data_IF_997246741420
#
_entry.id   IF_997246741420
#
_cell.length_a   1.000
_cell.length_b   1.000
_cell.length_c   1.000
_cell.angle_alpha   90.00
_cell.angle_beta   90.00
_cell.angle_gamma   90.00
#
_symmetry.space_group_name_H-M   'P 1'
#
loop_
_entity.id
_entity.type
_entity.pdbx_description
1 polymer ?
#
# COMPACT_ATOMS: atom_id res chain seq x y z
N UNK A 1 -8.60 -3.99 41.43
CA UNK A 1 -6.88 -3.64 41.97
C UNK A 1 -6.26 -4.95 42.10
N UNK A 2 -5.82 -5.26 40.83
CA UNK A 2 -5.27 -6.56 40.24
C UNK A 2 -3.51 -5.61 39.99
N UNK A 3 -2.77 -5.54 41.10
CA UNK A 3 -1.14 -5.34 40.20
C UNK A 3 -0.72 -6.86 39.51
N UNK A 4 -0.74 -6.99 38.38
CA UNK A 4 0.20 -7.71 37.77
C UNK A 4 1.58 -7.06 37.84
N UNK A 5 2.82 -7.41 38.24
CA UNK A 5 4.16 -7.15 37.89
C UNK A 5 4.51 -7.53 36.66
N UNK A 6 4.73 -6.87 36.01
CA UNK A 6 6.13 -6.74 34.77
C UNK A 6 7.31 -7.00 35.31
N UNK A 7 7.31 -8.71 35.31
CA UNK A 7 9.32 -8.89 35.38
C UNK A 7 8.93 -10.47 34.57
N UNK A 8 9.22 -10.61 33.52
CA UNK A 8 9.95 -11.43 32.68
C UNK A 8 9.94 -11.47 30.91
N UNK A 9 10.89 -10.80 30.78
CA UNK A 9 11.12 -10.55 29.27
C UNK A 9 11.87 -12.24 28.20
N UNK A 10 12.26 -12.75 29.34
CA UNK A 10 12.65 -13.85 28.87
C UNK A 10 12.08 -15.27 28.39
N UNK A 11 10.63 -15.23 28.37
CA UNK A 11 9.52 -15.82 27.85
C UNK A 11 8.50 -15.75 26.70
N UNK A 12 9.29 -14.61 26.15
CA UNK A 12 8.48 -14.19 25.06
C UNK A 12 9.15 -15.34 23.52
N UNK A 13 10.21 -15.69 23.48
CA UNK A 13 10.49 -16.84 22.17
C UNK A 13 10.02 -17.58 22.19
N UNK A 14 8.92 -18.44 22.96
CA UNK A 14 8.60 -19.37 23.00
C UNK A 14 7.25 -19.63 22.34
N UNK A 15 6.39 -18.43 22.02
CA UNK A 15 4.67 -18.45 21.53
C UNK A 15 4.39 -18.88 20.29
N UNK A 16 5.58 -18.09 19.73
CA UNK A 16 5.22 -18.41 18.18
C UNK A 16 6.04 -19.66 17.00
N UNK A 17 5.08 -20.59 17.23
CA UNK A 17 5.60 -21.78 15.82
C UNK A 17 5.02 -20.83 14.73
N UNK A 18 5.89 -20.75 13.57
CA UNK A 18 4.91 -20.32 12.27
C UNK A 18 4.43 -21.34 12.03
N UNK A 19 3.41 -20.92 11.19
CA UNK A 19 1.87 -21.64 10.56
C UNK A 19 2.65 -22.37 9.02
N UNK A 20 2.85 -23.63 9.36
CA UNK A 20 3.80 -24.30 7.80
C UNK A 20 2.09 -24.65 7.02
N UNK A 21 2.41 -23.46 5.71
CA UNK A 21 1.82 -24.11 4.45
C UNK A 21 2.23 -23.41 3.62
N UNK A 22 3.47 -23.70 2.72
CA UNK A 22 3.38 -22.66 1.37
C UNK A 22 4.51 -21.64 1.50
N UNK A 23 5.68 -22.76 0.55
CA UNK A 23 7.21 -21.96 -0.09
C UNK A 23 7.44 -20.66 0.26
N UNK A 24 7.33 -20.45 1.79
CA UNK A 24 8.15 -18.74 1.52
C UNK A 24 9.77 -19.26 1.88
N UNK A 25 10.49 -18.56 1.34
CA UNK A 25 11.83 -18.50 0.91
C UNK A 25 11.97 -17.19 2.06
N UNK A 26 12.37 -17.20 3.64
CA UNK A 26 12.79 -16.79 4.42
C UNK A 26 14.19 -16.46 4.21
N UNK A 27 14.55 -14.97 4.02
CA UNK A 27 15.60 -14.75 3.33
C UNK A 27 16.18 -14.22 4.62
N UNK A 28 17.06 -14.34 5.31
CA UNK A 28 17.90 -14.34 6.61
C UNK A 28 18.05 -12.77 6.51
N UNK A 29 17.92 -12.00 7.30
CA UNK A 29 17.77 -10.22 8.22
C UNK A 29 19.40 -9.90 7.55
N UNK A 30 19.39 -9.54 6.37
CA UNK A 30 20.58 -8.65 5.66
C UNK A 30 20.97 -7.43 6.10
N UNK A 31 19.87 -6.45 6.88
CA UNK A 31 20.29 -5.48 7.69
C UNK A 31 19.77 -5.08 8.75
N UNK A 32 20.05 -4.44 9.36
CA UNK A 32 19.98 -4.29 11.14
C UNK A 32 18.64 -2.59 10.52
N UNK A 33 17.32 -2.45 11.49
CA UNK A 33 16.59 -1.06 11.24
C UNK A 33 17.54 -0.09 11.36
N UNK A 34 18.94 0.23 12.39
CA UNK A 34 19.17 1.22 12.65
C UNK A 34 20.47 1.38 11.31
N UNK A 35 20.75 0.25 10.54
CA UNK A 35 21.18 0.93 9.09
C UNK A 35 20.44 0.59 7.76
N UNK A 36 19.34 0.74 7.82
CA UNK A 36 18.23 0.44 6.90
C UNK A 36 17.81 1.38 5.89
N UNK A 37 18.39 1.75 5.03
CA UNK A 37 18.49 2.86 4.32
C UNK A 37 16.90 3.15 3.49
N UNK A 38 16.07 1.92 3.69
CA UNK A 38 14.78 1.91 3.21
C UNK A 38 13.68 1.90 4.20
N UNK A 39 14.19 2.09 5.85
CA UNK A 39 13.24 2.63 6.48
C UNK A 39 12.19 3.68 6.31
N UNK A 40 11.14 3.05 7.53
CA UNK A 40 9.95 3.76 7.44
C UNK A 40 10.41 5.18 7.85
N UNK A 41 9.92 6.72 7.57
CA UNK A 41 10.78 7.64 8.19
C UNK A 41 10.36 8.03 9.60
N UNK A 42 8.86 7.51 9.97
CA UNK A 42 8.06 7.45 10.90
C UNK A 42 9.31 6.79 12.41
N UNK A 43 10.37 5.73 12.44
CA UNK A 43 10.88 5.17 12.77
C UNK A 43 12.36 6.00 13.26
N UNK A 44 12.75 7.37 13.07
CA UNK A 44 13.31 8.15 12.89
C UNK A 44 12.93 8.76 14.50
N UNK A 45 11.89 8.93 14.78
CA UNK A 45 11.09 9.25 16.75
C UNK A 45 11.68 7.95 17.59
N UNK A 46 12.27 6.63 16.61
CA UNK A 46 12.21 5.91 17.98
C UNK A 46 13.59 5.71 18.33
N UNK A 47 13.69 5.46 20.06
CA UNK A 47 15.06 5.41 20.57
C UNK A 47 16.22 4.40 19.92
N UNK A 48 17.43 4.17 20.37
CA UNK A 48 17.93 2.53 20.21
C UNK A 48 17.32 2.02 20.49
N UNK A 49 16.82 1.87 21.80
CA UNK A 49 16.36 0.48 21.94
C UNK A 49 14.91 0.34 21.75
N UNK A 50 14.16 1.31 21.48
CA UNK A 50 12.79 1.05 20.20
C UNK A 50 13.21 0.18 19.51
N UNK A 51 14.09 0.81 18.44
CA UNK A 51 14.47 0.14 17.01
C UNK A 51 14.47 -1.06 17.00
N UNK A 52 15.67 -1.48 18.23
CA UNK A 52 16.45 -2.78 18.36
C UNK A 52 15.26 -3.57 18.93
N UNK A 53 13.88 -3.08 19.49
CA UNK A 53 12.82 -4.09 19.41
C UNK A 53 11.94 -4.49 18.46
N UNK A 54 11.67 -3.07 17.35
CA UNK A 54 11.93 -3.75 16.24
C UNK A 54 12.23 -4.44 15.48
N UNK A 55 13.54 -4.58 15.40
CA UNK A 55 14.63 -5.48 14.87
C UNK A 55 14.44 -6.64 15.29
N UNK A 56 14.37 -7.30 16.42
CA UNK A 56 14.22 -8.35 17.37
C UNK A 56 12.88 -9.12 16.73
N UNK A 57 12.10 -8.79 16.50
CA UNK A 57 10.67 -8.49 16.34
C UNK A 57 10.10 -8.58 14.68
N UNK A 58 10.87 -8.43 13.98
CA UNK A 58 10.08 -8.46 12.18
C UNK A 58 10.58 -9.85 11.79
N UNK A 59 10.32 -9.58 10.14
CA UNK A 59 10.95 -10.86 9.60
C UNK A 59 10.82 -10.13 7.97
N UNK A 60 11.75 -10.54 7.21
CA UNK A 60 11.70 -9.78 5.71
C UNK A 60 11.00 -11.32 5.00
N UNK A 61 10.34 -11.10 3.97
CA UNK A 61 9.93 -11.87 2.97
C UNK A 61 9.66 -11.42 1.58
N UNK A 62 10.27 -11.99 0.84
CA UNK A 62 10.16 -11.64 -0.86
C UNK A 62 8.89 -12.41 -1.42
N UNK A 63 8.61 -11.55 -2.56
CA UNK A 63 7.01 -11.94 -2.98
C UNK A 63 7.65 -11.79 -4.73
N UNK A 64 6.73 -12.61 -5.24
CA UNK A 64 6.96 -12.80 -6.81
C UNK A 64 5.44 -12.24 -7.33
N UNK A 65 5.32 -11.52 -8.44
CA UNK A 65 4.55 -10.82 -9.12
C UNK A 65 3.06 -12.26 -9.32
N UNK A 66 2.24 -11.52 -8.54
CA UNK A 66 0.66 -11.99 -8.26
C UNK A 66 0.85 -12.77 -7.16
N UNK A 67 1.44 -13.01 -5.77
CA UNK A 67 1.47 -13.31 -4.94
C UNK A 67 1.02 -11.85 -3.64
N UNK A 68 0.06 -12.58 -2.92
CA UNK A 68 -0.47 -12.09 -2.07
C UNK A 68 0.40 -11.83 -0.88
N UNK A 69 0.50 -10.60 -0.24
CA UNK A 69 1.37 -10.17 1.13
C UNK A 69 0.54 -9.87 2.14
N UNK A 70 -0.75 -9.64 2.24
CA UNK A 70 -1.96 -9.64 3.13
C UNK A 70 -3.41 -9.92 2.42
N UNK A 71 -3.81 -10.63 3.15
CA UNK A 71 -5.39 -11.13 2.53
C UNK A 71 -6.65 -10.56 3.09
N UNK A 72 -7.31 -9.91 2.63
CA UNK A 72 -8.71 -9.40 3.25
C UNK A 72 -9.10 -10.09 4.33
N UNK A 73 -9.92 -9.97 5.49
CA UNK A 73 -10.56 -10.63 6.21
C UNK A 73 -9.46 -11.88 7.10
N UNK A 74 -8.67 -11.78 6.81
CA UNK A 74 -7.00 -12.80 7.68
C UNK A 74 -6.84 -11.88 9.06
N UNK A 75 -6.35 -12.13 10.05
CA UNK A 75 -5.85 -11.67 10.93
C UNK A 75 -5.04 -10.48 11.19
N UNK A 76 -4.88 -9.41 11.60
CA UNK A 76 -4.12 -8.46 11.87
C UNK A 76 -2.40 -9.56 12.57
N UNK A 77 -1.66 -9.99 12.49
CA UNK A 77 -0.82 -9.87 13.27
C UNK A 77 0.53 -9.42 13.18
N UNK A 78 0.73 -8.55 11.85
CA UNK A 78 2.20 -8.00 11.46
C UNK A 78 1.22 -6.84 10.84
N UNK A 79 2.31 -5.63 11.43
CA UNK A 79 2.78 -4.31 10.27
C UNK A 79 3.15 -4.97 9.10
N UNK A 80 3.09 -4.29 7.57
CA UNK A 80 3.97 -4.61 6.97
C UNK A 80 4.44 -3.03 6.33
N UNK A 81 5.98 -3.09 6.08
CA UNK A 81 6.69 -2.26 5.43
C UNK A 81 7.53 -3.02 4.00
N UNK A 82 6.65 -1.75 3.18
CA UNK A 82 7.21 -1.50 2.08
C UNK A 82 8.52 -1.67 1.49
N UNK A 83 9.55 -2.37 1.07
CA UNK A 83 11.30 -1.85 1.55
C UNK A 83 11.35 -1.77 -0.04
N UNK A 84 11.01 -2.51 -1.05
CA UNK A 84 10.97 -2.52 -2.50
C UNK A 84 9.62 -3.13 -3.22
N UNK A 85 9.56 -2.58 -4.61
CA UNK A 85 8.66 -3.03 -5.53
C UNK A 85 7.39 -2.35 -5.33
N UNK A 86 6.65 -2.56 -6.16
CA UNK A 86 5.32 -1.92 -6.20
C UNK A 86 3.93 -3.50 -5.90
N UNK A 87 3.04 -2.70 -5.04
CA UNK A 87 1.80 -3.94 -4.81
C UNK A 87 0.43 -3.11 -5.09
N UNK A 88 -0.63 -3.45 -5.37
CA UNK A 88 -2.08 -3.18 -5.33
C UNK A 88 -2.39 -3.62 -4.22
N UNK A 89 -3.06 -2.10 -3.53
CA UNK A 89 -3.98 -2.72 -2.15
C UNK A 89 -5.40 -2.52 -3.13
N UNK A 90 -6.52 -3.50 -3.00
CA UNK A 90 -7.73 -3.48 -3.08
C UNK A 90 -8.59 -4.56 -2.25
N UNK A 91 -10.29 -4.12 -2.25
CA UNK A 91 -10.78 -4.62 -1.67
C UNK A 91 -12.00 -5.49 -2.48
N UNK A 92 -11.83 -7.03 -2.20
CA UNK A 92 -13.11 -7.66 -3.01
C UNK A 92 -14.69 -7.47 -2.06
N UNK A 93 -14.84 -6.80 -3.37
CA UNK A 93 -15.94 -6.07 -3.32
C UNK A 93 -17.41 -7.65 -3.46
N UNK A 94 -18.59 -7.22 -3.49
CA UNK A 94 -19.93 -7.89 -4.23
C UNK A 94 -19.34 -8.90 -5.51
N UNK A 95 -20.19 -9.83 -5.53
CA UNK A 95 -20.18 -10.72 -7.07
C UNK A 95 -18.43 -10.79 -7.35
N UNK A 96 -17.56 -10.74 -6.85
CA UNK A 96 -15.86 -10.79 -7.12
C UNK A 96 -15.65 -9.97 -8.07
N UNK A 97 -15.97 -8.20 -8.21
CA UNK A 97 -15.58 -6.92 -8.41
C UNK A 97 -14.90 -6.73 -7.42
N UNK A 98 -13.43 -6.91 -7.53
CA UNK A 98 -12.66 -5.56 -6.80
C UNK A 98 -12.25 -4.07 -7.08
N UNK A 99 -12.05 -3.60 -5.66
CA UNK A 99 -12.16 -1.95 -6.07
C UNK A 99 -10.78 -2.06 -5.97
N UNK A 100 -9.62 -1.42 -6.90
CA UNK A 100 -8.59 -1.19 -6.50
C UNK A 100 -8.21 0.06 -5.37
N UNK A 101 -8.01 0.48 -4.48
CA UNK A 101 -7.33 1.39 -3.55
C UNK A 101 -6.61 2.28 -3.79
N UNK A 102 -5.11 1.57 -3.87
CA UNK A 102 -3.94 2.29 -4.49
C UNK A 102 -2.93 1.01 -4.96
N UNK A 103 -1.61 1.65 -4.97
CA UNK A 103 -0.73 1.22 -5.54
C UNK A 103 0.47 1.38 -4.44
N UNK A 104 0.96 0.62 -3.11
CA UNK A 104 1.41 0.53 -2.51
C UNK A 104 2.99 0.33 -3.18
N UNK A 105 4.21 1.75 -2.24
CA UNK A 105 5.11 2.47 -2.88
C UNK A 105 6.02 1.80 -2.00
N UNK A 106 7.45 1.46 -2.47
CA UNK A 106 8.40 1.50 -1.52
C UNK A 106 8.00 2.63 -0.16
N UNK A 107 8.88 2.23 0.89
CA UNK A 107 8.90 3.53 2.15
C UNK A 107 7.86 3.69 3.03
N UNK A 108 6.88 3.04 2.40
CA UNK A 108 5.18 3.31 2.63
C UNK A 108 5.05 2.14 4.31
N UNK A 109 4.40 2.33 4.91
CA UNK A 109 4.37 1.50 6.28
C UNK A 109 2.14 1.01 5.63
N UNK A 110 2.14 -0.40 5.74
CA UNK A 110 0.54 -0.40 5.36
C UNK A 110 0.45 -1.86 6.28
N UNK A 111 -0.92 -0.46 7.41
CA UNK A 111 -1.59 -0.82 8.04
C UNK A 111 -3.21 -0.94 7.79
N UNK A 112 -4.01 -1.52 7.43
CA UNK A 112 -5.24 -1.70 7.48
C UNK A 112 -6.19 -0.73 8.63
N UNK A 113 -7.03 -0.20 8.42
CA UNK A 113 -8.09 0.32 9.60
C UNK A 113 -8.65 -0.61 10.51
N UNK A 114 -8.72 -1.79 10.01
CA UNK A 114 -9.31 -3.22 10.97
C UNK A 114 -8.19 -3.32 12.25
N UNK A 115 -7.24 -3.11 11.64
CA UNK A 115 -6.15 -3.37 12.84
C UNK A 115 -6.08 -2.99 14.68
N UNK A 116 -6.70 -1.62 14.21
CA UNK A 116 -6.98 -1.54 15.61
C UNK A 116 -8.31 -1.33 15.88
N UNK A 117 -9.19 -1.92 14.92
CA UNK A 117 -10.71 -2.18 14.97
C UNK A 117 -11.20 -3.59 15.88
N UNK A 118 -11.20 -4.44 14.39
CA UNK A 118 -11.70 -5.57 14.79
C UNK A 118 -10.45 -6.49 14.66
N UNK A 119 -9.18 -6.49 15.00
CA UNK A 119 -8.03 -7.15 14.29
C UNK A 119 -7.70 -7.92 13.01
N UNK A 120 -8.38 -7.00 11.92
CA UNK A 120 -8.40 -8.08 10.84
C UNK A 120 -7.86 -6.91 9.55
N UNK A 121 -7.71 -7.72 8.59
CA UNK A 121 -7.24 -6.50 7.33
C UNK A 121 -8.49 -6.19 6.74
N UNK A 122 -8.48 -4.91 6.32
CA UNK A 122 -9.74 -4.52 5.79
C UNK A 122 -10.12 -4.82 3.86
N UNK A 123 -8.61 -4.87 3.88
CA UNK A 123 -8.43 -4.96 1.98
C UNK A 123 -7.01 -6.11 1.72
N UNK A 124 -6.73 -6.60 0.52
CA UNK A 124 -5.81 -7.45 0.42
C UNK A 124 -4.98 -7.02 -0.49
N UNK A 125 -3.14 -7.23 -0.21
CA UNK A 125 -2.03 -6.55 -0.39
C UNK A 125 -1.90 -7.63 -1.66
N UNK A 126 -1.33 -7.21 -3.18
CA UNK A 126 -0.76 -8.08 -3.68
C UNK A 126 0.18 -8.02 -4.56
N UNK A 127 1.35 -8.22 -4.71
CA UNK A 127 2.40 -7.58 -5.42
C UNK A 127 2.26 -7.47 -7.07
N UNK A 128 2.62 -6.69 -7.98
CA UNK A 128 2.45 -6.37 -8.96
C UNK A 128 3.92 -6.56 -9.74
N UNK A 129 5.02 -6.69 -9.29
CA UNK A 129 6.28 -6.68 -9.28
C UNK A 129 7.39 -7.49 -8.50
N UNK A 130 8.13 -7.67 -8.41
CA UNK A 130 9.53 -8.57 -7.46
C UNK A 130 8.78 -7.67 -6.42
N UNK A 131 8.58 -7.75 -4.92
CA UNK A 131 8.32 -7.11 -3.94
C UNK A 131 9.31 -7.96 -2.69
N UNK A 132 10.01 -6.80 -2.03
CA UNK A 132 10.36 -6.99 -0.26
C UNK A 132 9.71 -6.49 0.46
N UNK A 133 8.92 -7.08 1.90
CA UNK A 133 8.74 -6.06 2.50
C UNK A 133 9.50 -6.86 4.23
N UNK A 134 9.01 -6.35 4.86
CA UNK A 134 9.04 -6.34 6.79
C UNK A 134 7.80 -6.12 7.19
N UNK A 135 7.82 -7.29 7.64
CA UNK A 135 6.58 -7.73 8.53
C UNK A 135 6.97 -7.57 10.04
N UNK A 136 6.41 -6.91 10.65
CA UNK A 136 6.73 -6.16 12.21
C UNK A 136 5.92 -6.41 12.86
N UNK A 137 5.93 -7.52 14.19
CA UNK A 137 4.84 -8.12 15.17
C UNK A 137 4.12 -6.73 15.61
N UNK A 138 2.66 -7.20 15.33
CA UNK A 138 1.74 -6.01 15.85
C UNK A 138 1.54 -6.02 17.20
N UNK A 139 1.56 -6.55 18.21
CA UNK A 139 2.16 -6.27 19.33
C UNK A 139 2.69 -5.08 19.69
N UNK A 140 4.40 -5.25 19.32
CA UNK A 140 5.30 -4.59 19.09
C UNK A 140 4.80 -3.23 19.24
N UNK A 141 4.55 -3.41 17.72
CA UNK A 141 4.29 -1.87 17.04
C UNK A 141 2.81 -1.21 18.05
N UNK A 142 1.90 -1.75 18.61
CA UNK A 142 0.83 -1.44 19.89
C UNK A 142 1.63 -0.74 20.75
N UNK A 143 2.91 -1.96 21.35
CA UNK A 143 3.70 -1.20 22.25
C UNK A 143 4.50 0.34 21.99
N UNK A 144 4.89 0.19 21.11
CA UNK A 144 5.71 1.54 20.65
C UNK A 144 4.55 2.82 20.85
N UNK A 145 3.40 2.63 20.39
CA UNK A 145 2.67 3.62 20.04
C UNK A 145 2.04 4.20 21.44
N UNK A 146 1.93 3.27 22.37
CA UNK A 146 1.61 3.19 23.79
C UNK A 146 2.26 4.23 24.02
N UNK A 147 3.97 4.25 24.16
CA UNK A 147 4.97 4.49 25.10
C UNK A 147 5.94 5.86 24.24
N UNK A 148 5.53 5.66 22.83
CA UNK A 148 6.29 6.97 22.25
C UNK A 148 5.17 7.91 21.44
N UNK A 149 4.79 9.21 21.93
CA UNK A 149 4.28 10.39 21.47
C UNK A 149 4.53 10.74 20.44
N UNK A 150 6.00 10.82 20.01
CA UNK A 150 5.82 11.22 18.65
C UNK A 150 6.07 10.04 17.43
N UNK A 151 6.09 9.09 18.03
CA UNK A 151 5.89 7.46 17.20
C UNK A 151 4.51 7.72 16.75
N UNK A 152 3.78 8.14 17.91
CA UNK A 152 2.33 7.64 17.62
C UNK A 152 1.70 8.97 16.88
N UNK A 153 2.29 10.29 16.81
CA UNK A 153 2.09 11.64 15.96
C UNK A 153 2.51 11.27 15.04
N UNK A 154 3.33 10.55 14.35
CA UNK A 154 4.12 10.48 13.19
C UNK A 154 2.92 9.64 12.64
N UNK A 155 2.24 8.86 12.72
CA UNK A 155 1.32 7.27 12.40
C UNK A 155 0.08 8.14 12.30
N UNK A 156 -0.08 9.01 12.99
CA UNK A 156 -1.85 9.70 13.29
C UNK A 156 -1.76 10.67 11.76
N UNK A 157 -0.27 11.75 11.79
CA UNK A 157 -0.41 12.00 10.32
C UNK A 157 -0.62 11.24 9.56
N UNK A 158 0.01 9.84 8.87
CA UNK A 158 0.35 9.12 8.14
C UNK A 158 -0.97 8.36 7.63
N UNK A 159 -1.99 8.71 8.71
CA UNK A 159 -3.28 7.70 8.67
C UNK A 159 -4.51 8.69 8.39
N UNK A 160 -3.86 9.88 9.20
CA UNK A 160 -4.87 11.45 8.71
C UNK A 160 -4.96 11.42 7.01
N UNK A 161 -3.41 11.64 6.42
CA UNK A 161 -3.14 12.06 5.39
C UNK A 161 -3.96 10.97 4.39
N UNK A 162 -4.01 9.85 4.73
CA UNK A 162 -4.56 8.47 3.66
C UNK A 162 -6.23 8.85 3.80
N UNK A 163 -6.24 9.26 4.79
CA UNK A 163 -7.95 9.31 5.04
C UNK A 163 -8.37 10.64 4.55
N UNK A 164 -7.60 11.65 4.41
CA UNK A 164 -7.89 12.89 3.48
C UNK A 164 -8.09 12.21 2.18
N UNK A 165 -6.79 11.79 1.36
CA UNK A 165 -6.92 11.08 0.45
C UNK A 165 -8.30 10.39 -0.13
N UNK A 166 -8.69 9.60 0.68
CA UNK A 166 -10.07 8.78 0.16
C UNK A 166 -11.35 9.20 0.00
N UNK A 167 -10.70 10.40 0.89
CA UNK A 167 -12.16 11.22 1.21
C UNK A 167 -12.27 11.76 -0.23
N UNK A 168 -11.28 12.39 -0.29
CA UNK A 168 -11.16 13.42 -2.01
C UNK A 168 -11.23 12.53 -3.32
N UNK A 169 -10.62 11.08 -3.19
CA UNK A 169 -10.91 9.82 -4.20
C UNK A 169 -12.41 9.67 -4.40
N UNK A 170 -13.15 9.63 -2.86
CA UNK A 170 -14.56 9.21 -2.83
C UNK A 170 -15.03 10.64 -3.78
N UNK A 171 -14.94 11.54 -3.14
CA UNK A 171 -15.96 12.35 -4.17
C UNK A 171 -15.65 12.63 -5.52
N UNK A 172 -14.04 12.10 -5.75
CA UNK A 172 -14.03 11.93 -7.51
C UNK A 172 -14.53 11.15 -8.16
N UNK A 173 -14.52 10.03 -7.55
CA UNK A 173 -15.33 8.56 -8.08
C UNK A 173 -17.19 8.99 -8.27
N UNK A 174 -17.68 9.62 -7.23
CA UNK A 174 -19.27 10.00 -7.17
C UNK A 174 -19.31 10.80 -8.33
N UNK A 175 -18.57 12.23 -8.54
CA UNK A 175 -19.22 13.32 -9.02
C UNK A 175 -18.25 13.44 -10.68
N UNK A 176 -17.31 13.18 -11.22
CA UNK A 176 -16.14 12.82 -11.73
C UNK A 176 -16.80 12.18 -12.79
N UNK A 177 -17.09 11.94 -14.17
CA UNK A 177 -17.39 11.58 -15.41
C UNK A 177 -16.33 10.46 -15.74
N UNK A 178 -16.28 9.26 -16.73
CA UNK A 178 -15.59 8.59 -16.62
C UNK A 178 -14.27 8.67 -17.29
N UNK A 179 -14.05 9.99 -18.45
CA UNK A 179 -13.16 10.53 -18.93
C UNK A 179 -12.02 11.58 -17.57
N UNK A 180 -12.65 12.19 -16.53
CA UNK A 180 -12.12 12.38 -15.67
C UNK A 180 -11.56 11.92 -14.47
N UNK A 181 -12.26 10.48 -14.11
CA UNK A 181 -11.62 9.33 -13.64
C UNK A 181 -10.79 8.85 -14.07
N UNK A 182 -10.61 8.83 -15.59
CA UNK A 182 -9.17 7.96 -16.09
C UNK A 182 -8.31 8.62 -15.84
N UNK A 183 -8.54 10.12 -16.52
CA UNK A 183 -7.51 11.56 -16.39
C UNK A 183 -6.74 11.35 -15.26
N UNK A 184 -7.55 11.05 -14.09
CA UNK A 184 -7.12 11.59 -12.59
C UNK A 184 -5.69 10.22 -12.00
N UNK A 185 -6.57 8.79 -12.97
CA UNK A 185 -5.33 7.93 -12.98
C UNK A 185 -4.17 7.89 -14.01
N UNK A 186 -4.20 8.54 -14.79
CA UNK A 186 -3.28 8.42 -15.74
C UNK A 186 -2.09 9.65 -14.92
N UNK A 187 -2.92 10.78 -14.03
CA UNK A 187 -1.63 11.82 -13.51
C UNK A 187 -1.62 10.91 -12.82
N UNK A 188 -2.23 10.14 -11.64
CA UNK A 188 -1.53 9.60 -10.33
C UNK A 188 -0.79 8.32 -10.67
N UNK A 189 -0.37 8.16 -11.81
CA UNK A 189 0.73 7.28 -12.10
C UNK A 189 2.14 7.90 -12.61
N UNK A 190 1.43 8.67 -13.40
CA UNK A 190 2.29 9.98 -13.76
C UNK A 190 3.52 10.69 -12.30
N UNK A 191 2.19 11.29 -11.70
CA UNK A 191 3.23 12.17 -10.71
C UNK A 191 3.29 11.50 -9.25
N UNK A 192 2.68 10.35 -9.06
CA UNK A 192 2.76 9.49 -7.82
C UNK A 192 3.58 8.71 -7.94
N UNK A 193 3.47 7.20 -9.15
CA UNK A 193 3.76 6.10 -8.73
C UNK A 193 5.22 6.28 -9.81
N UNK A 194 5.12 6.66 -10.91
CA UNK A 194 6.44 6.90 -11.68
C UNK A 194 7.31 7.73 -11.75
N UNK A 195 6.67 9.32 -11.44
CA UNK A 195 7.48 10.72 -11.60
C UNK A 195 7.69 10.94 -12.53
N UNK A 196 7.17 10.75 -13.79
CA UNK A 196 7.35 10.57 -14.83
C UNK A 196 5.90 10.89 -16.25
N UNK A 197 6.38 11.68 -17.00
CA UNK A 197 5.10 11.70 -18.32
C UNK A 197 4.93 10.27 -19.24
N UNK A 198 6.24 9.90 -19.05
CA UNK A 198 6.24 8.43 -20.00
C UNK A 198 6.60 6.78 -18.86
N UNK A 199 5.72 6.31 -19.12
CA UNK A 199 6.14 4.85 -17.99
C UNK A 199 5.13 3.85 -18.55
N UNK A 200 5.16 2.77 -18.38
CA UNK A 200 4.66 1.35 -18.38
C UNK A 200 3.80 1.10 -17.50
N UNK A 201 2.60 1.43 -18.08
CA UNK A 201 1.24 1.10 -16.90
C UNK A 201 1.64 -0.69 -15.90
N UNK A 202 1.19 -0.63 -15.36
CA UNK A 202 1.33 -1.63 -14.29
C UNK A 202 0.30 -2.33 -13.99
N UNK A 203 -0.72 -1.98 -14.71
CA UNK A 203 -2.20 -2.29 -14.24
C UNK A 203 -2.63 -2.55 -15.59
N UNK A 204 -3.68 -3.92 -15.29
CA UNK A 204 -4.24 -4.30 -16.86
C UNK A 204 -5.13 -3.40 -17.11
N UNK A 205 -5.86 -3.79 -18.58
CA UNK A 205 -7.26 -2.59 -19.01
C UNK A 205 -8.17 -2.70 -17.82
N UNK A 206 -8.51 -3.94 -17.40
CA UNK A 206 -9.42 -4.28 -16.44
C UNK A 206 -9.55 -4.00 -14.88
N UNK A 207 -8.01 -4.15 -14.35
CA UNK A 207 -7.37 -3.57 -13.33
C UNK A 207 -7.50 -1.72 -13.06
N UNK A 208 -7.10 -1.17 -14.33
CA UNK A 208 -7.30 0.39 -14.51
C UNK A 208 -9.07 0.55 -14.38
N UNK A 209 -9.65 -0.20 -15.13
CA UNK A 209 -11.49 -0.28 -14.44
C UNK A 209 -11.98 -0.72 -13.14
N UNK A 210 -11.21 -1.26 -12.42
CA UNK A 210 -11.38 -1.80 -11.09
C UNK A 210 -10.74 -0.41 -10.35
N UNK A 211 -9.68 0.17 -10.38
CA UNK A 211 -9.11 1.62 -9.80
C UNK A 211 -10.17 2.74 -9.96
N UNK A 212 -10.87 2.84 -11.26
CA UNK A 212 -11.65 4.09 -11.60
C UNK A 212 -13.51 3.78 -11.55
N UNK A 213 -13.69 2.26 -11.04
CA UNK A 213 -14.79 2.17 -11.10
C UNK A 213 -15.72 2.19 -12.95
N UNK A 214 -14.82 1.38 -13.63
CA UNK A 214 -15.43 1.59 -14.80
C UNK A 214 -15.64 -0.50 -15.42
N UNK A 215 -15.82 -0.24 -16.24
CA UNK A 215 -15.45 -1.28 -16.93
C UNK A 215 -14.78 -1.02 -17.76
N UNK A 216 -13.96 -2.46 -18.51
CA UNK A 216 -12.49 -3.00 -18.75
C UNK A 216 -13.02 -1.46 -20.75
N UNK A 217 -13.98 -2.37 -21.12
CA UNK A 217 -14.59 -1.84 -22.60
C UNK A 217 -14.56 0.17 -22.25
N UNK A 218 -14.46 0.59 -21.62
CA UNK A 218 -14.86 2.01 -21.20
C UNK A 218 -13.74 2.72 -20.80
N UNK A 219 -12.81 1.61 -20.25
CA UNK A 219 -11.31 2.43 -20.10
C UNK A 219 -10.70 1.92 -21.80
N UNK A 220 -10.77 1.34 -22.39
CA UNK A 220 -10.53 0.74 -23.30
C UNK A 220 -10.56 2.23 -24.84
N UNK A 221 -11.79 2.11 -24.64
CA UNK A 221 -12.67 3.59 -25.72
C UNK A 221 -12.29 4.61 -24.88
N UNK A 222 -11.93 5.31 -23.80
CA UNK A 222 -11.68 6.07 -23.63
C UNK A 222 -10.12 6.72 -23.89
N UNK A 223 -9.39 5.44 -23.41
CA UNK A 223 -8.15 5.75 -23.82
C UNK A 223 -7.31 5.61 -25.06
N UNK A 224 -8.21 5.43 -26.34
CA UNK A 224 -8.36 5.66 -27.46
C UNK A 224 -8.85 6.89 -28.28
N UNK A 225 -9.67 7.60 -27.22
CA UNK A 225 -9.98 8.74 -27.74
C UNK A 225 -9.32 10.13 -27.27
N UNK A 226 -8.39 9.61 -25.98
CA UNK A 226 -6.91 10.98 -25.54
C UNK A 226 -6.38 10.29 -27.01
N UNK A 227 -5.78 9.13 -27.25
CA UNK A 227 -4.88 9.02 -28.15
C UNK A 227 -5.37 9.95 -29.20
N UNK A 228 -6.07 9.68 -30.11
CA UNK A 228 -6.89 10.03 -31.14
C UNK A 228 -6.69 11.87 -30.96
N UNK A 229 -7.15 12.10 -29.93
CA UNK A 229 -7.14 13.85 -29.37
C UNK A 229 -5.62 14.14 -29.00
N UNK A 230 -4.71 13.59 -29.49
CA UNK A 230 -3.67 14.26 -28.93
C UNK A 230 -2.65 14.20 -27.64
N UNK A 231 -4.24 13.74 -27.07
CA UNK A 231 -3.47 13.92 -25.42
C UNK A 231 -2.49 13.06 -24.95
N UNK A 232 -2.93 11.67 -24.66
CA UNK A 232 -1.34 10.83 -24.92
C UNK A 232 -1.39 9.95 -26.09
N UNK A 233 0.12 9.38 -25.43
CA UNK A 233 0.15 8.15 -26.76
C UNK A 233 0.19 7.11 -25.60
N UNK A 234 -0.52 5.83 -26.37
CA UNK A 234 -0.37 4.58 -25.70
C UNK A 234 -0.56 3.46 -26.46
N UNK A 235 0.41 2.62 -26.34
CA UNK A 235 0.63 1.35 -27.50
C UNK A 235 1.08 0.18 -25.91
N UNK A 236 -0.01 -0.83 -25.90
CA UNK A 236 -0.31 -1.71 -25.43
C UNK A 236 0.28 -1.37 -23.69
N UNK A 237 1.30 -1.50 -22.99
CA UNK A 237 1.22 -1.12 -22.02
C UNK A 237 2.19 0.20 -21.44
N UNK A 238 2.70 0.74 -22.67
CA UNK A 238 3.32 2.13 -22.46
C UNK A 238 2.37 3.09 -22.68
N UNK A 239 2.71 4.35 -22.09
CA UNK A 239 1.75 5.35 -21.47
C UNK A 239 2.77 6.43 -21.64
N UNK A 240 2.43 7.68 -22.49
CA UNK A 240 3.08 9.17 -22.47
C UNK A 240 2.05 9.72 -22.98
N UNK A 241 2.39 11.03 -21.71
CA UNK A 241 1.29 12.43 -21.33
C UNK A 241 2.02 13.51 -22.56
N UNK A 242 0.98 13.48 -23.84
CA UNK A 242 1.67 14.33 -24.46
C UNK A 242 1.32 15.85 -23.87
N UNK A 243 0.02 15.78 -23.84
CA UNK A 243 -0.41 17.25 -23.71
C UNK A 243 -1.14 17.34 -22.35
N UNK A 244 -0.43 17.53 -20.98
CA UNK A 244 -0.57 17.69 -19.82
C UNK A 244 -1.70 18.59 -19.22
N UNK A 245 -1.50 19.63 -19.95
CA UNK A 245 -2.36 20.90 -19.94
C UNK A 245 -3.64 20.26 -19.66
N UNK A 246 -4.26 19.90 -21.06
CA UNK A 246 -5.31 19.08 -21.39
C UNK A 246 -5.82 18.01 -20.35
N UNK A 247 -5.09 17.18 -20.16
CA UNK A 247 -5.73 16.17 -19.62
C UNK A 247 -5.62 16.31 -17.99
N UNK A 248 -5.25 17.68 -17.68
CA UNK A 248 -5.17 18.21 -16.04
C UNK A 248 -6.92 18.82 -16.39
N UNK A 249 -7.65 19.60 -17.68
CA UNK A 249 -8.95 20.25 -17.79
C UNK A 249 -9.39 18.54 -17.76
N UNK A 250 -9.34 18.28 -18.47
CA UNK A 250 -10.27 16.54 -18.50
C UNK A 250 -10.21 16.32 -17.44
N UNK A 251 -9.26 15.93 -16.45
CA UNK A 251 -9.37 15.65 -14.97
C UNK A 251 -10.36 16.47 -14.20
N UNK A 252 -10.54 17.59 -14.50
CA UNK A 252 -11.10 18.53 -13.45
C UNK A 252 -12.51 18.68 -14.26
N UNK A 253 -12.82 18.43 -15.34
CA UNK A 253 -13.95 19.35 -16.07
C UNK A 253 -14.96 17.66 -16.59
N UNK A 254 -14.33 16.56 -16.07
CA UNK A 254 -14.87 15.44 -16.36
C UNK A 254 -15.70 14.73 -15.65
#
# INVERSE_FOLDING_TARGET
MIFVSFADTRNLKTIFKPFNNGNMSVVNLISSCETCTRRWKNFQHLTKEELNLVNDNRYEATFKPGEILMKQGSPTSNALFMASGLAKTYIEGQNGKNFILSIALPGRLILGPGAYVDSRHTYTVAAITSVQACFINFEIFRHLVRVNGAFAEGLLEDISAKSLGSLTRMVNLSQKKMHGRLADALLYFSDIVFKNDEYEMILSRQELGEMTNMAKECVVRILKELEDSGVIYSDSSKIKILDRDKLVQISVKG
#
